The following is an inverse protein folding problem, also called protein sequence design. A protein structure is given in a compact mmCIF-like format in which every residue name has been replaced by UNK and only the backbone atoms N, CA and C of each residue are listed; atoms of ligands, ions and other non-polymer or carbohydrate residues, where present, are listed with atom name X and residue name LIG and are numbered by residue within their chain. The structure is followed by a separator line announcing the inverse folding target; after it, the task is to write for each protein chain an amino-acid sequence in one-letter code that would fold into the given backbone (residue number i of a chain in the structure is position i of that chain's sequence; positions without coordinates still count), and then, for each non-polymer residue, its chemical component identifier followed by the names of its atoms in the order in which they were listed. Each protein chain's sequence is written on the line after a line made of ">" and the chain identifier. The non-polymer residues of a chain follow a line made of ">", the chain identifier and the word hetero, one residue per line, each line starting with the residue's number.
data_IF_942619803682
#
_entry.id   IF_942619803682
#
_cell.length_a   1.000
_cell.length_b   1.000
_cell.length_c   1.000
_cell.angle_alpha   90.00
_cell.angle_beta   90.00
_cell.angle_gamma   90.00
#
_symmetry.space_group_name_H-M   'P 1'
#
loop_
_entity.id
_entity.type
_entity.pdbx_description
1 polymer ?
#
# COMPACT_ATOMS: atom_id res chain seq x y z
N UNK A 1 -30.58 -20.25 7.61
CA UNK A 1 -30.19 -18.49 7.85
C UNK A 1 -31.39 -17.65 7.65
N UNK A 2 -31.79 -17.12 8.67
CA UNK A 2 -33.32 -16.31 8.17
C UNK A 2 -32.96 -15.08 7.60
N UNK A 3 -34.07 -14.42 6.53
CA UNK A 3 -34.27 -13.90 5.74
C UNK A 3 -32.95 -12.24 6.06
N UNK A 4 -32.94 -12.23 7.44
CA UNK A 4 -32.91 -10.80 8.35
C UNK A 4 -31.50 -10.91 8.69
N UNK A 5 -31.07 -12.46 8.87
CA UNK A 5 -29.61 -12.62 8.91
C UNK A 5 -28.50 -12.38 7.77
N UNK A 6 -29.28 -12.81 6.81
CA UNK A 6 -29.00 -12.31 5.45
C UNK A 6 -27.92 -11.18 4.78
N UNK A 7 -29.18 -10.31 4.77
CA UNK A 7 -29.23 -9.17 4.59
C UNK A 7 -28.35 -7.97 5.49
N UNK A 8 -28.05 -8.62 6.39
CA UNK A 8 -27.26 -7.90 7.38
C UNK A 8 -25.76 -8.31 7.07
N UNK A 9 -25.67 -9.40 6.98
CA UNK A 9 -23.72 -9.98 6.24
C UNK A 9 -23.89 -9.12 4.71
N UNK A 10 -24.49 -9.28 4.06
CA UNK A 10 -24.59 -8.43 2.77
C UNK A 10 -24.37 -7.23 3.00
N UNK A 11 -24.77 -6.47 3.90
CA UNK A 11 -24.85 -4.93 4.26
C UNK A 11 -23.31 -4.60 4.96
N UNK A 12 -22.97 -5.56 5.57
CA UNK A 12 -21.09 -5.62 6.61
C UNK A 12 -20.64 -5.85 5.41
N UNK A 13 -21.12 -7.15 4.43
CA UNK A 13 -19.75 -7.20 3.72
C UNK A 13 -19.79 -5.45 2.07
N UNK A 14 -20.90 -5.63 2.06
CA UNK A 14 -20.92 -4.32 1.36
C UNK A 14 -20.05 -2.76 1.85
N UNK A 15 -19.90 -2.71 3.24
CA UNK A 15 -19.27 -1.61 3.99
C UNK A 15 -17.83 -1.97 4.14
N UNK A 16 -17.27 -3.26 3.67
CA UNK A 16 -16.13 -3.90 4.24
C UNK A 16 -14.94 -3.97 3.11
N UNK A 17 -16.10 -3.34 1.55
CA UNK A 17 -14.60 -3.53 0.84
C UNK A 17 -13.87 -2.09 0.90
N UNK A 18 -15.28 -0.77 1.09
CA UNK A 18 -14.45 0.40 0.90
C UNK A 18 -13.41 0.46 1.92
N UNK A 19 -13.95 0.29 3.39
CA UNK A 19 -12.96 0.00 4.18
C UNK A 19 -11.24 -0.84 4.44
N UNK A 20 -11.62 -1.94 3.35
CA UNK A 20 -10.17 -2.77 3.12
C UNK A 20 -9.26 -2.04 2.11
N UNK A 21 -10.30 -1.39 1.06
CA UNK A 21 -9.53 -0.67 0.52
C UNK A 21 -8.60 0.91 0.56
N UNK A 22 -9.38 1.65 1.41
CA UNK A 22 -8.78 2.53 2.48
C UNK A 22 -7.47 1.85 2.92
N UNK A 23 -7.47 0.69 3.99
CA UNK A 23 -6.19 -0.30 4.84
C UNK A 23 -5.26 -0.88 3.58
N UNK A 24 -5.61 -1.01 2.52
CA UNK A 24 -4.36 -1.50 1.70
C UNK A 24 -3.99 -0.45 1.11
N UNK A 25 -5.04 0.85 1.07
CA UNK A 25 -3.43 2.00 0.12
C UNK A 25 -3.09 2.26 1.31
N UNK A 26 -3.47 2.09 2.54
CA UNK A 26 -2.98 3.03 3.53
C UNK A 26 -1.43 1.92 4.30
N UNK A 27 -1.20 0.84 3.82
CA UNK A 27 -0.92 -0.33 4.24
C UNK A 27 0.77 0.14 3.74
N UNK A 28 0.49 0.47 2.60
CA UNK A 28 1.35 0.57 1.50
C UNK A 28 3.43 1.54 2.42
N UNK A 29 2.89 2.67 3.08
CA UNK A 29 3.82 3.31 3.95
C UNK A 29 4.47 2.25 5.39
N UNK A 30 4.07 1.75 6.11
CA UNK A 30 4.52 1.08 6.76
C UNK A 30 5.02 -0.50 6.26
N UNK A 31 4.20 -0.49 5.43
CA UNK A 31 5.26 -1.62 4.31
C UNK A 31 6.63 -1.64 3.43
N UNK A 32 6.81 -0.29 3.21
CA UNK A 32 7.97 -0.22 2.60
C UNK A 32 9.03 0.53 3.97
N UNK A 33 8.45 0.45 5.20
CA UNK A 33 9.51 0.25 6.12
C UNK A 33 10.31 -0.50 6.72
N UNK A 34 9.10 -1.69 6.28
CA UNK A 34 9.99 -3.76 6.17
C UNK A 34 10.70 -3.55 5.15
N UNK A 35 10.72 -2.82 3.72
CA UNK A 35 11.41 -3.29 3.14
C UNK A 35 12.78 -2.50 2.33
N UNK A 36 12.69 -0.99 3.03
CA UNK A 36 14.48 -0.43 3.28
C UNK A 36 15.50 -1.00 3.68
N UNK A 37 16.14 -1.58 3.44
CA UNK A 37 17.30 -1.94 3.57
C UNK A 37 18.06 -1.04 3.73
N UNK A 38 18.94 -0.99 4.99
CA UNK A 38 19.86 0.27 4.66
C UNK A 38 21.38 -0.04 3.47
N UNK A 39 21.07 0.79 2.69
CA UNK A 39 22.44 0.85 1.60
C UNK A 39 23.58 1.24 2.42
N UNK A 40 24.80 0.86 2.29
CA UNK A 40 26.25 1.33 2.59
C UNK A 40 26.04 2.77 2.31
N UNK A 41 25.70 3.11 1.32
CA UNK A 41 26.23 4.53 0.52
C UNK A 41 24.77 5.86 1.11
N UNK A 42 23.68 5.36 1.93
CA UNK A 42 23.14 6.78 2.62
C UNK A 42 21.85 7.05 1.46
N UNK A 43 21.37 6.05 0.41
CA UNK A 43 20.47 6.35 -0.44
C UNK A 43 19.73 5.56 -0.49
N UNK A 44 18.88 6.08 0.49
CA UNK A 44 17.32 4.90 0.62
C UNK A 44 16.64 4.85 -0.98
N UNK A 45 16.77 4.11 -1.96
CA UNK A 45 15.91 3.40 -2.71
C UNK A 45 14.83 2.98 -2.30
N UNK A 46 13.61 3.56 -2.24
CA UNK A 46 12.32 3.08 -2.13
C UNK A 46 11.80 2.17 -3.13
N UNK A 47 12.63 2.50 -4.04
CA UNK A 47 11.98 1.87 -5.70
C UNK A 47 13.52 1.64 -6.38
N UNK A 48 15.09 1.06 -5.94
CA UNK A 48 15.57 1.16 -6.96
C UNK A 48 15.62 -0.34 -7.52
N UNK A 49 16.04 -0.27 -9.19
CA UNK A 49 15.71 -1.05 -10.05
C UNK A 49 16.42 -2.21 -10.13
N UNK A 50 17.14 -2.33 -8.40
CA UNK A 50 17.98 -3.84 -8.58
C UNK A 50 17.75 -4.46 -7.34
N UNK A 51 16.34 -4.57 -6.73
CA UNK A 51 16.20 -5.12 -5.35
C UNK A 51 15.36 -6.23 -5.96
N UNK A 52 15.34 -7.88 -5.79
CA UNK A 52 14.86 -8.93 -5.43
C UNK A 52 14.02 -8.24 -4.41
N UNK A 53 13.31 -7.40 -4.19
CA UNK A 53 11.70 -7.36 -3.47
C UNK A 53 10.47 -8.55 -4.08
N UNK A 54 11.16 -9.30 -2.96
CA UNK A 54 10.03 -10.56 -2.74
C UNK A 54 8.51 -10.12 -3.79
N UNK A 55 8.66 -11.02 -4.53
CA UNK A 55 7.57 -10.83 -6.16
C UNK A 55 6.41 -10.65 -5.55
N UNK A 56 6.16 -10.94 -4.66
CA UNK A 56 4.34 -10.69 -3.98
C UNK A 56 4.53 -9.19 -4.06
N UNK A 57 5.57 -8.44 -2.67
CA UNK A 57 5.68 -6.95 -3.15
C UNK A 57 4.85 -6.16 -4.05
N UNK A 58 5.99 -6.33 -5.30
CA UNK A 58 5.63 -6.11 -6.62
C UNK A 58 4.19 -5.97 -7.13
N UNK A 59 3.28 -7.39 -7.04
CA UNK A 59 2.68 -7.79 -7.70
C UNK A 59 1.39 -7.71 -6.42
N UNK A 60 1.59 -7.78 -5.36
CA UNK A 60 0.57 -7.15 -4.42
C UNK A 60 0.26 -5.35 -4.23
N UNK A 61 0.88 -4.79 -4.48
CA UNK A 61 1.28 -3.10 -4.47
C UNK A 61 0.94 -3.08 -6.63
N UNK A 62 0.80 -3.48 -7.25
CA UNK A 62 0.98 -3.15 -8.33
C UNK A 62 -0.06 -2.38 -9.20
N UNK A 63 -1.40 -2.50 -8.44
CA UNK A 63 -2.59 -1.63 -8.55
C UNK A 63 -1.94 -0.17 -8.13
N UNK A 64 -1.47 -0.04 -7.06
CA UNK A 64 -1.46 1.32 -6.42
C UNK A 64 0.04 2.06 -7.49
N UNK A 65 0.80 0.96 -7.98
CA UNK A 65 1.92 1.50 -8.72
C UNK A 65 1.47 2.16 -10.00
N UNK A 66 0.38 1.37 -10.45
CA UNK A 66 0.19 1.42 -11.81
C UNK A 66 -0.53 2.55 -11.75
N UNK A 67 -1.47 2.84 -10.61
CA UNK A 67 -2.38 4.42 -10.68
C UNK A 67 -1.44 5.36 -10.71
N UNK A 68 -0.27 5.70 -9.11
CA UNK A 68 0.86 6.20 -9.31
C UNK A 68 1.75 6.39 -10.43
N UNK A 69 1.88 5.57 -11.33
CA UNK A 69 2.76 6.19 -12.55
C UNK A 69 1.84 7.17 -13.75
N UNK A 70 0.51 6.87 -13.37
CA UNK A 70 -0.95 7.65 -14.16
C UNK A 70 -0.73 8.98 -13.95
N UNK A 71 -0.70 9.23 -12.36
CA UNK A 71 -1.20 10.35 -12.08
C UNK A 71 -0.24 10.94 -10.89
N UNK A 72 0.85 12.20 -11.26
CA UNK A 72 1.65 12.67 -10.96
C UNK A 72 1.59 13.37 -9.26
N UNK A 73 0.23 13.96 -9.10
CA UNK A 73 -0.55 14.07 -7.80
C UNK A 73 -0.62 12.87 -6.64
N UNK A 74 -0.93 11.53 -7.27
CA UNK A 74 -1.07 10.62 -6.53
C UNK A 74 0.44 10.05 -6.49
N UNK A 75 1.20 9.98 -7.45
CA UNK A 75 2.77 9.40 -6.73
C UNK A 75 3.34 10.27 -5.85
N UNK A 76 3.03 11.86 -5.62
CA UNK A 76 3.83 12.89 -5.05
C UNK A 76 3.25 12.43 -3.91
N UNK A 77 2.20 12.25 -3.40
CA UNK A 77 1.29 11.64 -2.19
C UNK A 77 1.60 10.39 -1.77
N UNK A 78 2.47 9.23 -2.42
CA UNK A 78 2.44 8.23 -1.93
C UNK A 78 4.32 8.10 -1.23
N UNK A 79 4.52 9.12 -2.25
CA UNK A 79 6.27 9.37 -1.63
C UNK A 79 6.15 9.66 -0.44
N UNK A 80 5.22 10.81 -0.46
CA UNK A 80 5.19 11.96 0.92
C UNK A 80 5.00 11.28 2.25
N UNK A 81 4.01 10.33 1.58
CA UNK A 81 3.47 9.29 2.60
C UNK A 81 4.39 8.48 3.21
N UNK A 82 5.05 7.69 2.36
CA UNK A 82 6.16 7.03 2.50
C UNK A 82 7.24 7.61 3.15
N UNK A 83 7.52 8.60 2.76
CA UNK A 83 8.69 9.10 3.32
C UNK A 83 8.37 10.20 4.56
N UNK A 84 7.01 9.95 5.02
CA UNK A 84 6.59 10.42 6.20
C UNK A 84 6.65 9.20 7.32
N UNK A 85 6.08 8.27 7.03
CA UNK A 85 6.29 7.02 7.92
C UNK A 85 7.44 6.47 7.83
N UNK A 86 8.94 6.70 6.53
CA UNK A 86 9.89 6.31 7.04
C UNK A 86 10.74 7.37 8.13
N UNK A 87 9.86 8.46 8.06
CA UNK A 87 10.67 9.60 8.86
C UNK A 87 10.57 9.37 10.71
N UNK A 88 9.59 8.51 10.87
CA UNK A 88 8.78 7.96 12.43
C UNK A 88 9.74 6.58 12.80
N UNK A 89 10.77 6.38 12.42
CA UNK A 89 11.79 5.24 12.79
C UNK A 89 13.09 5.87 13.42
#
# INVERSE_FOLDING_TARGET
>A
MSERKRHIIFRLVGYAIPFMLVAYVLSIGPFSLLMTIPLDNGQETIFGDEYETLDFSKTFYAPIMYVSQRNKFVEYIIIEYIDFCCSFV
#
